data_IF_384674445827
#
_entry.id   IF_384674445827
#
_cell.length_a   1.000
_cell.length_b   1.000
_cell.length_c   1.000
_cell.angle_alpha   90.00
_cell.angle_beta   90.00
_cell.angle_gamma   90.00
#
_symmetry.space_group_name_H-M   'P 1'
#
loop_
_entity.id
_entity.type
_entity.pdbx_description
1 polymer ?
#
# COMPACT_ATOMS: atom_id res chain seq x y z
N UNK A 1 -7.41 38.38 34.05
CA UNK A 1 -6.73 40.23 33.66
C UNK A 1 -7.76 40.89 34.93
N UNK A 2 -9.16 40.93 35.24
CA UNK A 2 -9.94 41.15 35.99
C UNK A 2 -9.40 41.15 37.39
N UNK A 3 -9.63 40.39 37.88
CA UNK A 3 -8.77 39.86 39.64
C UNK A 3 -7.50 40.28 39.88
N UNK A 4 -6.42 40.63 39.06
CA UNK A 4 -5.43 41.42 39.31
C UNK A 4 -5.49 42.89 39.20
N UNK A 5 -6.55 43.18 38.66
CA UNK A 5 -6.48 44.83 38.47
C UNK A 5 -7.17 45.23 39.56
N UNK A 6 -8.33 44.49 40.50
CA UNK A 6 -8.81 43.97 41.69
C UNK A 6 -8.32 44.30 42.83
N UNK A 7 -7.17 43.31 42.66
CA UNK A 7 -5.93 43.70 44.08
C UNK A 7 -4.99 44.39 44.05
N UNK A 8 -4.95 44.92 42.75
CA UNK A 8 -4.45 46.08 42.65
C UNK A 8 -4.59 47.21 43.54
N UNK A 9 -6.43 47.44 42.62
CA UNK A 9 -7.31 48.44 43.79
C UNK A 9 -7.00 48.70 45.30
N UNK A 10 -7.15 47.47 45.72
CA UNK A 10 -7.32 47.28 47.18
C UNK A 10 -5.98 47.32 47.82
N UNK A 11 -4.83 47.03 47.06
CA UNK A 11 -3.46 47.38 47.76
C UNK A 11 -3.53 48.92 47.13
N UNK A 12 -4.01 49.53 46.91
CA UNK A 12 -3.62 51.08 46.14
C UNK A 12 -4.34 51.89 47.05
N UNK A 13 -5.43 51.23 47.47
CA UNK A 13 -6.66 51.50 48.43
C UNK A 13 -5.92 52.15 50.40
N UNK A 14 -5.16 51.62 50.42
CA UNK A 14 -5.08 51.28 51.50
C UNK A 14 -5.81 49.58 52.43
N UNK A 15 -6.07 48.75 51.97
CA UNK A 15 -7.29 48.17 52.07
C UNK A 15 -6.56 46.92 53.10
N UNK A 16 -7.26 46.66 54.49
CA UNK A 16 -7.06 45.60 55.42
C UNK A 16 -5.82 44.24 54.77
N UNK A 17 -5.02 43.80 55.54
CA UNK A 17 -4.37 42.55 55.02
C UNK A 17 -5.36 41.19 55.02
N UNK A 18 -6.80 41.45 55.42
CA UNK A 18 -7.84 40.37 55.93
C UNK A 18 -8.73 40.84 54.73
N UNK A 19 -8.59 42.26 53.73
CA UNK A 19 -9.74 42.10 52.71
C UNK A 19 -8.60 41.64 51.59
N UNK A 20 -7.43 42.03 51.33
CA UNK A 20 -6.58 41.03 50.62
C UNK A 20 -6.45 39.40 50.87
N UNK A 21 -5.96 39.22 51.86
CA UNK A 21 -6.44 37.77 51.54
C UNK A 21 -8.08 36.85 51.23
N UNK A 22 -8.90 37.74 51.74
CA UNK A 22 -10.56 37.43 50.93
C UNK A 22 -10.44 37.59 49.77
N UNK A 23 -9.39 38.24 48.94
CA UNK A 23 -9.77 38.00 47.69
C UNK A 23 -8.67 37.31 47.05
N UNK A 24 -7.98 36.62 47.90
CA UNK A 24 -7.13 35.60 47.46
C UNK A 24 -7.66 34.17 47.76
N UNK A 25 -8.27 34.30 48.31
CA UNK A 25 -9.04 33.28 48.90
C UNK A 25 -10.08 32.74 47.61
N UNK A 26 -10.93 34.19 47.53
CA UNK A 26 -11.80 33.88 46.37
C UNK A 26 -11.27 33.50 44.92
N UNK A 27 -10.23 33.87 44.36
CA UNK A 27 -9.95 33.64 43.33
C UNK A 27 -9.13 32.52 43.10
N UNK A 28 -8.44 31.59 45.01
CA UNK A 28 -8.26 30.63 44.29
C UNK A 28 -9.33 29.40 44.40
N UNK A 29 -10.63 29.92 45.00
CA UNK A 29 -11.95 28.90 44.58
C UNK A 29 -12.47 29.00 43.67
N UNK A 30 -12.59 30.19 42.44
CA UNK A 30 -12.64 30.30 41.36
C UNK A 30 -11.87 29.68 40.40
N UNK A 31 -10.36 29.68 40.96
CA UNK A 31 -9.70 28.84 39.90
C UNK A 31 -9.48 27.32 39.86
N UNK A 32 -9.72 26.71 41.27
CA UNK A 32 -10.07 25.82 41.50
C UNK A 32 -11.15 24.98 40.73
N UNK A 33 -12.58 25.98 40.77
CA UNK A 33 -13.81 25.46 40.09
C UNK A 33 -13.39 25.51 38.47
N UNK A 34 -12.76 26.86 37.76
CA UNK A 34 -12.65 26.44 36.14
C UNK A 34 -11.75 25.53 36.05
N UNK A 35 -10.39 25.13 37.04
CA UNK A 35 -9.66 23.84 36.80
C UNK A 35 -10.54 22.51 36.86
N UNK A 36 -11.25 22.54 37.43
CA UNK A 36 -12.66 21.62 38.20
C UNK A 36 -13.60 21.27 36.39
N UNK A 37 -14.18 22.19 36.08
CA UNK A 37 -14.65 22.38 34.84
C UNK A 37 -13.75 21.41 33.47
N UNK A 38 -13.02 22.75 33.11
CA UNK A 38 -11.71 22.18 32.36
C UNK A 38 -11.58 20.80 32.11
N UNK A 39 -11.30 20.21 33.56
CA UNK A 39 -11.23 18.36 33.13
C UNK A 39 -12.33 17.71 32.94
N UNK A 40 -13.81 18.06 33.44
CA UNK A 40 -14.27 17.27 33.11
C UNK A 40 -15.10 17.29 31.59
N UNK A 41 -14.42 19.27 30.63
CA UNK A 41 -14.96 19.03 29.58
C UNK A 41 -13.61 18.01 28.88
N UNK A 42 -12.21 18.75 29.14
CA UNK A 42 -11.62 17.51 28.47
C UNK A 42 -11.82 15.96 28.41
N UNK A 43 -12.27 15.19 30.06
CA UNK A 43 -12.38 13.89 30.10
C UNK A 43 -13.56 13.74 28.97
N UNK A 44 -14.75 14.66 29.08
CA UNK A 44 -15.69 14.49 28.18
C UNK A 44 -15.15 13.99 26.88
N UNK A 45 -14.41 15.13 26.38
CA UNK A 45 -13.90 15.16 24.87
C UNK A 45 -12.79 14.02 24.27
N UNK A 46 -12.19 13.43 25.46
CA UNK A 46 -10.94 12.49 25.24
C UNK A 46 -11.90 11.29 25.16
N UNK A 47 -13.37 10.91 25.83
CA UNK A 47 -13.82 10.25 26.48
C UNK A 47 -14.66 9.75 24.56
N UNK A 48 -15.56 11.07 24.19
CA UNK A 48 -15.99 10.97 22.65
C UNK A 48 -15.34 10.77 21.76
N UNK A 49 -13.66 11.18 21.64
CA UNK A 49 -12.83 11.02 20.42
C UNK A 49 -12.83 9.24 20.50
N UNK A 50 -12.75 9.15 21.77
CA UNK A 50 -12.02 7.75 22.06
C UNK A 50 -13.04 6.49 21.01
N UNK A 51 -14.79 6.64 21.20
CA UNK A 51 -15.55 6.44 21.22
C UNK A 51 -15.80 6.21 19.40
N UNK A 52 -15.42 7.53 19.20
CA UNK A 52 -15.06 7.97 17.44
C UNK A 52 -14.73 6.69 16.89
N UNK A 53 -13.32 7.15 17.10
CA UNK A 53 -12.24 6.02 16.64
C UNK A 53 -12.56 4.81 17.43
N UNK A 54 -13.09 4.12 18.13
CA UNK A 54 -13.35 2.77 18.37
C UNK A 54 -14.18 2.51 17.24
N UNK A 55 -15.54 3.12 16.93
CA UNK A 55 -16.66 2.94 15.92
C UNK A 55 -16.11 3.11 14.28
N UNK A 56 -15.18 3.94 14.14
CA UNK A 56 -14.46 4.35 13.05
C UNK A 56 -13.45 3.29 12.60
N UNK A 57 -12.51 2.22 13.73
CA UNK A 57 -11.81 1.17 14.07
C UNK A 57 -13.05 0.09 13.29
N UNK A 58 -13.80 0.07 13.95
CA UNK A 58 -14.47 -1.12 13.88
C UNK A 58 -15.77 -0.84 12.63
N UNK A 59 -15.67 -0.34 11.95
CA UNK A 59 -16.38 0.17 10.74
C UNK A 59 -15.76 -0.16 9.35
N UNK A 60 -14.48 0.48 9.81
CA UNK A 60 -13.21 -0.21 8.99
C UNK A 60 -12.92 -1.84 8.97
N UNK A 61 -12.84 -2.13 9.88
CA UNK A 61 -12.79 -3.87 9.86
C UNK A 61 -13.99 -4.48 9.49
N UNK A 62 -14.67 -4.36 9.76
CA UNK A 62 -16.36 -4.30 9.16
C UNK A 62 -16.42 -4.66 7.39
N UNK A 63 -15.94 -3.50 6.96
CA UNK A 63 -16.10 -3.38 5.52
C UNK A 63 -14.91 -3.82 4.88
N UNK A 64 -13.68 -3.97 5.24
CA UNK A 64 -12.29 -5.02 5.01
C UNK A 64 -13.07 -6.30 4.78
N UNK A 65 -13.81 -6.85 5.99
CA UNK A 65 -14.18 -8.30 5.91
C UNK A 65 -15.39 -8.84 5.09
N UNK A 66 -16.39 -7.68 4.51
CA UNK A 66 -17.05 -7.96 3.47
C UNK A 66 -16.38 -7.92 1.91
N UNK A 67 -15.30 -6.69 1.94
CA UNK A 67 -14.72 -6.44 0.87
C UNK A 67 -13.89 -7.73 0.48
N UNK A 68 -13.28 -8.80 1.37
CA UNK A 68 -12.99 -9.82 1.54
C UNK A 68 -14.08 -11.18 0.95
N UNK A 69 -14.44 -11.06 1.77
CA UNK A 69 -15.98 -12.22 1.31
C UNK A 69 -16.33 -11.93 0.09
N UNK A 70 -17.05 -10.53 -0.98
CA UNK A 70 -17.21 -10.49 -2.00
C UNK A 70 -16.20 -10.85 -2.70
N UNK A 71 -14.90 -10.71 -3.13
CA UNK A 71 -13.86 -10.82 -3.90
C UNK A 71 -13.39 -12.38 -3.87
N UNK A 72 -13.40 -13.12 -2.76
CA UNK A 72 -13.97 -14.68 -2.64
C UNK A 72 -15.25 -15.40 -3.31
N UNK A 73 -16.01 -14.69 -3.67
CA UNK A 73 -17.30 -14.82 -4.26
C UNK A 73 -17.00 -14.85 -5.70
N UNK A 74 -16.65 -13.21 -5.94
CA UNK A 74 -16.38 -12.95 -7.41
C UNK A 74 -15.56 -13.99 -8.07
N UNK A 75 -14.00 -14.50 -7.45
CA UNK A 75 -13.19 -15.66 -7.76
C UNK A 75 -13.76 -17.03 -8.32
N UNK A 76 -15.05 -17.13 -7.33
CA UNK A 76 -15.26 -18.55 -7.15
C UNK A 76 -16.34 -18.28 -8.51
N UNK A 77 -17.20 -17.69 -8.67
CA UNK A 77 -18.18 -17.37 -9.84
C UNK A 77 -16.60 -17.06 -11.33
N UNK A 78 -15.92 -16.48 -11.10
CA UNK A 78 -14.95 -16.23 -12.24
C UNK A 78 -14.50 -17.79 -12.83
N UNK A 79 -13.87 -18.20 -12.09
CA UNK A 79 -13.62 -20.25 -11.62
C UNK A 79 -14.73 -20.88 -12.52
N UNK A 80 -16.21 -20.59 -12.49
CA UNK A 80 -16.93 -21.43 -12.54
C UNK A 80 -17.61 -20.64 -14.04
N UNK A 81 -17.05 -19.59 -14.57
CA UNK A 81 -17.56 -18.82 -15.35
C UNK A 81 -16.43 -19.31 -16.61
N UNK A 82 -14.78 -19.62 -16.41
CA UNK A 82 -14.25 -19.91 -17.29
C UNK A 82 -14.21 -21.83 -17.35
N UNK A 83 -14.54 -22.35 -16.60
CA UNK A 83 -14.67 -23.99 -16.43
C UNK A 83 -15.87 -24.04 -17.83
N UNK A 84 -16.93 -23.23 -17.88
CA UNK A 84 -18.43 -23.01 -18.49
C UNK A 84 -17.73 -22.98 -20.11
N UNK A 85 -17.06 -21.73 -20.06
CA UNK A 85 -17.05 -21.18 -21.14
C UNK A 85 -15.61 -21.68 -21.98
N UNK A 86 -14.79 -22.40 -21.12
CA UNK A 86 -13.62 -22.90 -21.44
C UNK A 86 -12.66 -21.27 -20.92
N UNK A 87 -11.12 -22.11 -20.96
CA UNK A 87 -9.93 -21.19 -21.07
C UNK A 87 -10.12 -20.36 -22.61
N UNK A 88 -9.67 -19.00 -22.98
CA UNK A 88 -8.90 -18.44 -23.83
C UNK A 88 -8.05 -17.96 -23.97
N UNK A 89 -6.63 -18.55 -24.03
CA UNK A 89 -5.65 -17.96 -24.00
C UNK A 89 -5.41 -15.97 -25.31
N UNK A 90 -5.28 -15.43 -24.26
CA UNK A 90 -4.82 -13.66 -24.74
C UNK A 90 -3.79 -14.27 -26.06
N UNK A 91 -4.16 -13.30 -27.30
CA UNK A 91 -3.54 -13.16 -28.09
C UNK A 91 -2.26 -12.34 -27.33
N UNK A 92 -0.95 -12.79 -28.25
CA UNK A 92 0.12 -12.14 -27.73
C UNK A 92 0.19 -11.07 -28.51
N UNK A 93 0.27 -9.72 -28.46
CA UNK A 93 0.79 -8.58 -29.48
C UNK A 93 2.25 -8.95 -29.47
N UNK A 94 2.63 -8.67 -30.94
CA UNK A 94 4.11 -8.43 -31.60
C UNK A 94 4.56 -7.39 -31.07
N UNK A 95 4.10 -6.05 -30.31
CA UNK A 95 4.23 -4.47 -29.87
C UNK A 95 3.80 -4.33 -28.98
N UNK A 96 4.35 -3.01 -28.48
CA UNK A 96 4.17 -2.76 -26.84
C UNK A 96 3.21 -1.54 -27.07
N UNK A 97 2.35 -1.39 -28.51
CA UNK A 97 1.67 -0.38 -28.74
C UNK A 97 0.38 0.31 -27.95
N UNK A 98 -0.46 -0.96 -27.48
CA UNK A 98 -1.38 -1.23 -26.49
C UNK A 98 -1.18 -2.12 -26.06
N UNK A 99 -0.26 -2.00 -24.92
CA UNK A 99 0.66 -2.46 -24.15
C UNK A 99 -0.27 -2.33 -22.62
N UNK A 100 -0.95 -1.27 -22.45
CA UNK A 100 -1.52 -0.81 -21.38
C UNK A 100 -3.42 -1.28 -21.37
N UNK A 101 -3.72 -1.47 -22.52
CA UNK A 101 -5.39 -1.84 -22.67
C UNK A 101 -5.23 -3.16 -22.53
N UNK A 102 -4.04 -3.51 -23.28
CA UNK A 102 -3.64 -5.07 -22.79
C UNK A 102 -3.28 -5.63 -21.44
N UNK A 103 -3.02 -5.28 -21.06
CA UNK A 103 -2.68 -5.04 -19.69
C UNK A 103 -3.94 -5.41 -18.77
N UNK A 104 -5.08 -4.43 -18.74
CA UNK A 104 -6.69 -4.07 -18.25
C UNK A 104 -7.40 -5.03 -18.58
N UNK A 105 -7.43 -5.71 -19.41
CA UNK A 105 -8.44 -6.60 -20.23
C UNK A 105 -7.68 -8.36 -20.25
N UNK A 106 -6.40 -8.28 -19.64
CA UNK A 106 -6.17 -9.38 -19.06
C UNK A 106 -5.80 -10.01 -17.86
N UNK A 107 -5.11 -8.82 -17.43
CA UNK A 107 -4.45 -9.15 -15.66
C UNK A 107 -5.39 -8.55 -14.86
N UNK A 108 -6.27 -7.92 -14.77
CA UNK A 108 -7.15 -7.12 -14.17
C UNK A 108 -7.39 -8.18 -13.05
N UNK A 109 -7.41 -8.00 -11.45
CA UNK A 109 -7.72 -8.58 -10.55
C UNK A 109 -7.39 -9.89 -10.10
N UNK A 110 -6.06 -9.62 -10.77
CA UNK A 110 -4.56 -10.88 -10.36
C UNK A 110 -3.10 -10.36 -10.40
N UNK A 111 -2.59 -9.78 -11.45
CA UNK A 111 -1.29 -8.73 -11.48
C UNK A 111 -2.02 -7.07 -12.20
N UNK A 112 -1.41 -6.39 -11.27
CA UNK A 112 -1.80 -4.95 -11.48
C UNK A 112 -0.27 -4.01 -11.83
N UNK A 113 -0.45 -3.05 -12.88
CA UNK A 113 1.07 -2.28 -12.91
C UNK A 113 0.78 -0.91 -12.45
N UNK A 114 1.59 -0.42 -11.98
CA UNK A 114 1.18 1.09 -11.25
C UNK A 114 2.23 1.61 -12.77
N UNK A 115 1.85 3.09 -12.86
CA UNK A 115 2.51 4.12 -13.72
C UNK A 115 3.91 4.01 -13.77
N UNK A 116 4.97 3.83 -13.23
CA UNK A 116 5.78 3.95 -13.54
C UNK A 116 6.15 2.39 -14.38
N UNK A 117 6.18 1.29 -14.40
CA UNK A 117 6.12 0.30 -14.81
C UNK A 117 5.72 0.54 -15.92
N UNK A 118 4.44 1.05 -16.75
CA UNK A 118 4.13 1.39 -17.90
C UNK A 118 5.32 2.48 -18.56
N UNK A 119 5.81 3.51 -17.88
CA UNK A 119 6.68 4.25 -18.56
C UNK A 119 7.78 3.33 -18.93
N UNK A 120 8.86 2.39 -17.95
CA UNK A 120 9.58 1.61 -18.21
C UNK A 120 9.28 0.64 -19.45
N UNK A 121 8.13 0.49 -19.64
CA UNK A 121 7.67 -0.23 -21.35
C UNK A 121 7.81 0.45 -22.26
N UNK A 122 7.15 1.61 -21.94
CA UNK A 122 7.41 2.81 -23.56
C UNK A 122 8.44 3.58 -23.41
N UNK A 123 9.62 3.41 -22.66
CA UNK A 123 11.09 3.50 -22.72
C UNK A 123 11.85 2.27 -23.26
N UNK A 124 11.11 1.09 -23.38
CA UNK A 124 12.38 0.34 -23.90
C UNK A 124 12.40 -0.33 -25.11
N UNK A 125 13.50 -0.54 -25.39
CA UNK A 125 14.10 -1.19 -26.72
C UNK A 125 13.95 -2.88 -26.65
N UNK A 126 13.15 -2.95 -25.73
CA UNK A 126 13.47 -5.11 -25.20
C UNK A 126 13.01 -5.44 -26.77
N UNK A 127 13.99 -6.35 -27.30
CA UNK A 127 13.54 -6.79 -28.32
C UNK A 127 12.44 -8.12 -28.36
N UNK A 128 12.28 -8.48 -27.60
CA UNK A 128 11.19 -9.22 -27.90
C UNK A 128 9.99 -9.15 -27.23
N UNK A 129 9.00 -8.39 -27.25
CA UNK A 129 7.53 -7.80 -26.78
C UNK A 129 7.11 -9.33 -26.31
N UNK A 130 6.66 -9.81 -27.35
CA UNK A 130 6.07 -11.01 -26.54
C UNK A 130 6.26 -11.51 -25.45
N UNK A 131 7.45 -11.87 -25.15
CA UNK A 131 8.41 -12.58 -23.45
C UNK A 131 7.72 -11.32 -22.20
N UNK A 132 7.62 -9.85 -22.75
CA UNK A 132 7.06 -9.19 -21.59
C UNK A 132 5.58 -9.63 -21.37
N UNK A 133 4.87 -10.01 -22.09
CA UNK A 133 3.44 -10.09 -21.65
C UNK A 133 3.37 -11.77 -21.62
N UNK A 134 4.69 -13.22 -21.80
CA UNK A 134 4.20 -14.42 -21.15
C UNK A 134 4.51 -14.31 -19.60
N UNK A 135 5.51 -13.28 -19.37
CA UNK A 135 6.36 -13.03 -18.13
C UNK A 135 5.17 -12.27 -17.46
N UNK A 136 4.07 -11.86 -17.85
CA UNK A 136 3.56 -11.46 -16.91
C UNK A 136 1.75 -11.81 -17.24
N UNK A 137 1.74 -12.90 -17.68
CA UNK A 137 0.69 -14.38 -17.78
C UNK A 137 1.65 -15.24 -16.42
N UNK A 138 2.51 -15.36 -16.80
CA UNK A 138 3.36 -16.37 -15.23
C UNK A 138 2.86 -15.84 -14.86
N UNK A 139 2.99 -14.46 -14.35
CA UNK A 139 2.53 -14.05 -12.47
C UNK A 139 1.17 -14.00 -12.59
N UNK A 140 0.18 -14.20 -13.37
CA UNK A 140 -1.32 -14.10 -13.34
C UNK A 140 -1.98 -15.60 -13.51
N UNK A 141 -0.87 -16.37 -14.03
CA UNK A 141 -1.75 -17.62 -13.76
C UNK A 141 -1.01 -18.82 -13.00
N UNK A 142 0.27 -18.65 -12.68
CA UNK A 142 0.97 -19.75 -12.08
C UNK A 142 1.22 -18.66 -10.54
N UNK A 143 2.40 -17.54 -10.20
CA UNK A 143 2.54 -16.88 -8.95
C UNK A 143 1.04 -16.65 -8.64
N UNK A 144 0.05 -15.64 -9.17
CA UNK A 144 -0.86 -15.39 -8.23
C UNK A 144 -1.84 -16.80 -7.35
N UNK A 145 -2.29 -17.75 -8.36
CA UNK A 145 -2.65 -19.12 -7.51
C UNK A 145 -2.04 -19.68 -6.41
N UNK A 146 -0.85 -19.80 -7.14
CA UNK A 146 0.49 -20.26 -5.92
C UNK A 146 0.30 -19.21 -4.28
N UNK A 147 0.22 -17.89 -4.84
CA UNK A 147 -0.01 -17.31 -3.55
C UNK A 147 -0.99 -17.34 -2.86
N UNK A 148 -1.94 -17.24 -3.55
CA UNK A 148 -3.54 -17.96 -3.18
C UNK A 148 -3.98 -18.84 -2.35
N UNK A 149 -3.54 -20.02 -2.91
CA UNK A 149 -3.77 -21.52 -2.46
C UNK A 149 -2.47 -22.03 -2.04
N UNK A 150 -2.25 -22.31 -1.00
CA UNK A 150 -0.83 -23.36 -0.39
C UNK A 150 -1.55 -24.66 -0.66
N UNK A 151 -1.41 -25.03 -2.40
CA UNK A 151 -1.41 -26.19 -3.22
C UNK A 151 -0.22 -26.52 -3.56
N UNK A 152 0.05 -28.24 -2.80
CA UNK A 152 1.91 -28.36 -3.73
C UNK A 152 1.76 -28.37 -5.23
N UNK A 153 0.74 -28.41 -5.77
CA UNK A 153 0.60 -28.56 -7.09
C UNK A 153 0.79 -26.99 -7.70
N UNK A 154 0.83 -26.12 -7.49
CA UNK A 154 0.40 -24.86 -7.86
C UNK A 154 1.80 -24.32 -7.49
N UNK A 155 2.55 -24.86 -6.38
CA UNK A 155 4.56 -24.16 -6.11
C UNK A 155 5.27 -25.20 -7.53
N UNK A 156 4.80 -26.39 -7.40
CA UNK A 156 5.38 -27.34 -9.10
C UNK A 156 5.06 -26.37 -10.24
N UNK A 157 3.67 -26.04 -10.75
CA UNK A 157 3.45 -25.52 -11.73
C UNK A 157 3.92 -23.75 -11.67
N UNK A 158 4.48 -23.56 -10.71
CA UNK A 158 5.00 -21.98 -10.55
C UNK A 158 6.51 -22.23 -11.32
N UNK A 159 7.28 -23.58 -10.75
CA UNK A 159 8.21 -23.63 -10.71
C UNK A 159 8.58 -24.12 -12.42
N UNK A 160 7.94 -25.07 -12.88
CA UNK A 160 7.71 -25.56 -14.46
C UNK A 160 7.30 -24.40 -15.11
N UNK A 161 7.01 -23.42 -15.16
CA UNK A 161 6.50 -22.26 -16.14
C UNK A 161 7.66 -21.51 -15.78
N UNK A 162 8.54 -21.37 -14.49
CA UNK A 162 9.70 -20.34 -14.48
C UNK A 162 10.85 -21.01 -15.48
N UNK A 163 10.96 -22.20 -15.27
CA UNK A 163 11.96 -23.22 -16.24
C UNK A 163 11.11 -22.94 -17.47
N UNK A 164 10.68 -22.99 -18.31
CA UNK A 164 10.05 -23.08 -19.54
C UNK A 164 10.25 -21.56 -20.36
N UNK A 165 9.84 -20.25 -19.47
CA UNK A 165 10.86 -18.95 -20.14
C UNK A 165 12.19 -18.69 -19.37
N UNK A 166 12.94 -19.58 -19.21
CA UNK A 166 13.86 -19.73 -18.90
C UNK A 166 13.94 -18.37 -18.16
N UNK A 167 13.23 -18.29 -16.75
CA UNK A 167 13.34 -17.52 -15.76
C UNK A 167 13.15 -17.93 -14.41
N UNK A 168 13.98 -16.83 -13.88
CA UNK A 168 14.80 -16.77 -12.21
C UNK A 168 13.41 -16.01 -11.41
N UNK A 169 13.19 -16.76 -10.27
CA UNK A 169 12.90 -15.58 -9.76
C UNK A 169 13.23 -15.69 -8.26
N UNK A 170 13.91 -14.35 -7.50
CA UNK A 170 14.39 -14.36 -6.73
C UNK A 170 13.92 -12.84 -5.56
N UNK A 171 14.63 -12.67 -4.62
CA UNK A 171 14.76 -11.42 -3.89
C UNK A 171 15.38 -10.66 -4.28
N UNK A 172 14.37 -9.29 -4.07
CA UNK A 172 15.69 -8.02 -4.80
C UNK A 172 16.73 -7.44 -4.25
N UNK A 173 17.07 -8.46 -2.89
CA UNK A 173 18.56 -8.16 -2.21
C UNK A 173 19.04 -6.71 -1.42
N UNK A 174 19.91 -6.72 -0.94
CA UNK A 174 20.76 -5.74 -0.08
C UNK A 174 20.90 -4.30 -1.39
N UNK A 175 20.13 -4.48 -2.40
CA UNK A 175 20.65 -3.02 -3.29
C UNK A 175 19.48 -2.48 -2.76
N UNK A 176 18.25 -2.77 -2.19
CA UNK A 176 17.30 -1.80 -1.49
C UNK A 176 17.60 -1.27 -0.55
N UNK A 177 18.85 -1.59 -0.08
CA UNK A 177 19.29 -0.59 1.40
C UNK A 177 19.79 0.62 0.83
N UNK A 178 20.74 0.79 -0.66
CA UNK A 178 21.16 1.66 -1.10
C UNK A 178 19.99 2.58 -1.93
N UNK A 179 18.81 2.06 -2.45
CA UNK A 179 18.38 2.54 -3.29
C UNK A 179 17.23 2.52 -2.89
N UNK A 180 16.55 3.03 -1.80
CA UNK A 180 15.06 2.78 -1.61
C UNK A 180 13.93 3.09 -2.24
N UNK A 181 14.67 4.18 -3.04
CA UNK A 181 13.47 4.91 -3.76
C UNK A 181 13.44 4.40 -5.18
N UNK A 182 14.40 3.34 -5.90
CA UNK A 182 14.12 3.22 -7.13
C UNK A 182 13.61 1.92 -6.71
N UNK A 183 13.59 0.94 -5.81
CA UNK A 183 13.13 -0.21 -5.31
C UNK A 183 11.16 -0.15 -4.20
N UNK A 184 10.91 1.27 -4.45
CA UNK A 184 9.76 1.16 -4.09
C UNK A 184 8.23 1.91 -4.88
N UNK A 185 7.40 1.89 -4.99
CA UNK A 185 6.58 1.89 -5.48
C UNK A 185 5.17 2.82 -4.77
N UNK A 186 4.54 3.69 -4.90
CA UNK A 186 3.30 4.26 -4.46
C UNK A 186 1.74 3.22 -4.37
N UNK A 187 1.84 2.51 -3.43
CA UNK A 187 -0.01 1.56 -3.74
C UNK A 187 -0.63 1.41 -2.54
N UNK A 188 -1.97 1.78 -2.50
CA UNK A 188 -2.96 1.49 -1.42
C UNK A 188 -2.46 2.21 -0.59
N UNK A 189 -2.01 3.58 -0.67
CA UNK A 189 -1.98 4.72 -0.33
C UNK A 189 -0.57 4.84 0.68
N UNK A 190 0.39 3.49 0.40
CA UNK A 190 1.76 3.51 0.97
C UNK A 190 2.23 3.06 0.03
N UNK A 191 3.72 3.56 0.71
CA UNK A 191 5.25 3.20 0.16
C UNK A 191 5.69 1.65 -0.06
N UNK A 192 5.47 0.80 -0.45
CA UNK A 192 5.80 -0.75 -0.93
C UNK A 192 6.85 -0.68 -1.57
N UNK A 193 7.90 -1.92 -0.79
CA UNK A 193 9.21 -2.23 -1.64
C UNK A 193 8.98 -3.26 -2.65
N UNK A 194 10.20 -3.26 -3.81
CA UNK A 194 9.53 -3.95 -4.92
C UNK A 194 10.76 -5.06 -4.29
N UNK A 195 10.23 -6.27 -3.68
CA UNK A 195 10.93 -7.42 -3.07
C UNK A 195 10.94 -8.22 -3.49
N UNK A 196 10.61 -8.59 -4.80
CA UNK A 196 11.03 -9.79 -5.69
C UNK A 196 11.11 -8.82 -6.86
N UNK A 197 11.95 -10.09 -7.59
CA UNK A 197 11.96 -9.71 -9.07
C UNK A 197 12.11 -11.50 -9.86
N UNK A 198 11.23 -11.00 -11.38
CA UNK A 198 11.53 -12.44 -12.20
C UNK A 198 12.65 -11.73 -12.87
N UNK A 199 13.92 -12.62 -13.43
CA UNK A 199 15.32 -12.41 -13.92
C UNK A 199 15.26 -13.40 -15.38
N UNK A 200 15.33 -12.53 -16.20
CA UNK A 200 15.56 -13.43 -17.52
C UNK A 200 16.98 -13.31 -17.84
N UNK A 201 17.36 -13.66 -19.72
CA UNK A 201 18.87 -13.20 -19.36
C UNK A 201 19.54 -12.31 -18.96
N UNK A 202 21.02 -12.49 -18.65
CA UNK A 202 21.71 -11.83 -17.71
C UNK A 202 22.96 -10.80 -18.60
N UNK A 203 21.72 -10.11 -19.85
CA UNK A 203 22.79 -9.40 -21.00
C UNK A 203 22.94 -7.96 -20.15
N UNK A 204 24.27 -7.52 -20.25
CA UNK A 204 24.56 -5.81 -19.51
C UNK A 204 23.47 -4.99 -20.91
N UNK A 205 23.13 -5.59 -21.75
CA UNK A 205 22.53 -4.41 -23.18
C UNK A 205 21.05 -5.06 -22.61
N UNK A 206 20.27 -3.49 -22.21
CA UNK A 206 18.61 -3.44 -22.22
C UNK A 206 18.06 -3.78 -23.33
N UNK A 207 18.32 -4.38 -24.66
CA UNK A 207 17.72 -5.41 -25.55
C UNK A 207 17.32 -5.91 -25.18
N UNK A 208 18.62 -6.74 -24.74
CA UNK A 208 18.28 -8.15 -24.62
C UNK A 208 18.36 -9.08 -22.65
N UNK A 209 18.85 -8.05 -21.35
CA UNK A 209 18.46 -8.13 -20.23
C UNK A 209 17.43 -7.98 -19.69
N UNK A 210 16.62 -8.64 -19.14
CA UNK A 210 15.38 -8.70 -18.33
C UNK A 210 14.66 -8.75 -17.33
N UNK A 211 14.23 -7.86 -16.55
CA UNK A 211 13.79 -7.78 -15.26
C UNK A 211 12.18 -7.29 -14.86
N UNK A 212 11.88 -7.86 -14.12
CA UNK A 212 9.98 -7.59 -13.86
C UNK A 212 10.29 -7.56 -12.50
N UNK A 213 10.25 -6.18 -11.31
CA UNK A 213 10.41 -6.34 -10.17
C UNK A 213 8.74 -5.51 -9.67
N UNK A 214 8.19 -6.76 -8.71
CA UNK A 214 6.62 -6.84 -8.00
C UNK A 214 7.19 -7.13 -6.46
N UNK A 215 5.69 -6.16 -6.09
CA UNK A 215 5.42 -7.02 -4.52
C UNK A 215 4.15 -7.66 -4.59
N UNK A 216 3.74 -8.88 -3.61
CA UNK A 216 2.87 -9.19 -3.54
C UNK A 216 1.77 -8.59 -2.58
N UNK A 217 0.75 -8.07 -2.72
CA UNK A 217 -0.11 -7.68 -1.89
C UNK A 217 -1.11 -8.38 -1.63
N UNK A 218 -0.94 -8.28 0.04
CA UNK A 218 -1.51 -9.53 0.76
C UNK A 218 -3.40 -9.11 0.88
N UNK A 219 -3.77 -7.60 1.11
CA UNK A 219 -4.80 -7.03 1.23
C UNK A 219 -5.43 -7.42 -0.22
N UNK A 220 -5.11 -6.98 -1.41
CA UNK A 220 -5.74 -7.26 -2.63
C UNK A 220 -5.26 -8.80 -3.14
N UNK A 221 -5.00 -9.32 -2.18
CA UNK A 221 -4.12 -10.75 -3.39
C UNK A 221 -3.70 -10.78 -4.33
N UNK A 222 -3.02 -9.85 -5.27
CA UNK A 222 -2.61 -9.63 -6.12
C UNK A 222 -0.83 -9.34 -6.42
N UNK A 223 -0.34 -9.73 -7.70
CA UNK A 223 0.79 -9.10 -7.55
C UNK A 223 1.10 -7.93 -8.15
N UNK A 224 2.06 -6.58 -7.74
CA UNK A 224 1.47 -5.80 -8.40
C UNK A 224 3.33 -4.98 -9.03
N UNK A 225 3.16 -5.06 -10.04
CA UNK A 225 4.66 -4.71 -11.32
C UNK A 225 4.74 -3.11 -10.69
N UNK A 226 5.77 -3.18 -10.26
CA UNK A 226 6.64 -1.65 -10.35
C UNK A 226 7.61 -1.08 -11.75
N UNK A 227 8.19 -1.94 -12.19
CA UNK A 227 8.75 -1.85 -13.34
C UNK A 227 9.74 -3.23 -14.04
N UNK A 228 9.06 -2.97 -14.96
CA UNK A 228 9.75 -3.84 -16.22
C UNK A 228 10.25 -2.68 -17.56
N UNK A 229 10.75 -3.74 -18.57
CA UNK A 229 11.38 -5.06 -19.05
C UNK A 229 12.85 -4.84 -18.13
N UNK A 230 13.62 -3.56 -17.80
CA UNK A 230 14.76 -3.57 -17.53
C UNK A 230 14.95 -3.86 -16.34
N UNK A 231 16.83 -3.79 -15.83
CA UNK A 231 17.02 -3.15 -14.45
C UNK A 231 16.47 -1.65 -14.55
N UNK A 232 16.50 -1.78 -12.86
CA UNK A 232 16.09 -0.51 -12.36
C UNK A 232 17.74 0.41 -12.72
N UNK A 233 17.81 1.91 -12.80
CA UNK A 233 18.94 2.24 -13.05
C UNK A 233 19.76 2.46 -11.68
N UNK A 234 20.57 1.68 -10.94
CA UNK A 234 21.13 2.07 -10.21
C UNK A 234 22.67 3.23 -10.81
N UNK A 235 22.83 4.41 -9.72
CA UNK A 235 23.74 5.17 -9.63
C UNK A 235 25.29 4.16 -10.04
N UNK A 236 25.32 3.28 -10.06
CA UNK A 236 26.43 2.51 -10.15
C UNK A 236 26.63 1.83 -10.97
N UNK A 237 25.97 1.69 -12.28
CA UNK A 237 25.86 1.26 -13.61
C UNK A 237 26.92 1.92 -14.48
#
# INVERSE_FOLDING_TARGET
>A
MAAQAERAEVRAAGGDDVDLLNLYEQDNDQLRTELKEQREQYDGLLTAAEAERDTAIQAANSAKAQALERLHRIRTLEQRFIATTGVREPALPDSLDLFEDWCRDNLSGSVELVGRAFQGVRKSDYHDPQFIYRSLLLLRDYYVPMRRESLPDNRKAYADALNSLELEESSTGDGVKYSADLYSVQYGGARRSLDRHLKGSNSRDRRYGFRLYFFWSDEEQVAVVGWLPSHLDNRAS
#
